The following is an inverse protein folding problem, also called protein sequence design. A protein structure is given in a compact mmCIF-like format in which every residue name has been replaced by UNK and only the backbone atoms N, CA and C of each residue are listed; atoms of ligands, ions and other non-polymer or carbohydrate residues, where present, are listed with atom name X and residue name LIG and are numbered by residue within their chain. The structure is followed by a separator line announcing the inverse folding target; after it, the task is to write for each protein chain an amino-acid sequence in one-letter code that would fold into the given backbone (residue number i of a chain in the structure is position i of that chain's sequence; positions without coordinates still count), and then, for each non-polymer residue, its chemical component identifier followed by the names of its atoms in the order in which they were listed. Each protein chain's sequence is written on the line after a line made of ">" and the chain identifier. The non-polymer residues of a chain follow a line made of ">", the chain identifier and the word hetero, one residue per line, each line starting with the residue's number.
data_IF_441020640675
#
_entry.id   IF_441020640675
#
_cell.length_a   1.000
_cell.length_b   1.000
_cell.length_c   1.000
_cell.angle_alpha   90.00
_cell.angle_beta   90.00
_cell.angle_gamma   90.00
#
_symmetry.space_group_name_H-M   'P 1'
#
loop_
_entity.id
_entity.type
_entity.pdbx_description
1 polymer ?
#
# COMPACT_ATOMS: atom_id res chain seq x y z
N UNK A 1 11.09 -9.56 3.74
CA UNK A 1 11.06 -8.65 2.73
C UNK A 1 10.46 -9.58 1.62
N UNK A 2 9.04 -9.94 0.89
CA UNK A 2 9.29 -10.84 0.24
C UNK A 2 8.93 -9.95 -1.28
N UNK A 3 9.31 -10.11 -2.59
CA UNK A 3 9.57 -9.57 -3.55
C UNK A 3 8.36 -10.35 -4.00
N UNK A 4 7.04 -9.26 -4.28
CA UNK A 4 6.03 -10.11 -4.99
C UNK A 4 6.30 -9.37 -6.68
N UNK A 5 5.82 -11.29 -6.81
CA UNK A 5 5.64 -11.50 -8.49
C UNK A 5 4.44 -10.66 -9.27
N UNK A 6 5.00 -9.30 -9.54
CA UNK A 6 3.46 -9.05 -10.06
C UNK A 6 3.00 -8.64 -11.09
N UNK A 7 2.30 -9.52 -12.08
CA UNK A 7 2.02 -9.83 -13.21
C UNK A 7 2.03 -9.00 -14.03
N UNK A 8 1.35 -7.32 -13.13
CA UNK A 8 1.53 -6.35 -13.88
C UNK A 8 1.59 -4.84 -12.82
N UNK A 9 2.24 -4.02 -13.60
CA UNK A 9 2.31 -2.89 -12.84
C UNK A 9 1.89 -1.60 -13.62
N UNK A 10 1.35 -0.42 -13.06
CA UNK A 10 1.56 0.29 -14.15
C UNK A 10 2.49 1.22 -14.37
N UNK A 11 2.58 1.75 -15.46
CA UNK A 11 3.42 2.12 -16.58
C UNK A 11 3.43 4.06 -16.40
N UNK A 12 2.18 4.72 -16.06
CA UNK A 12 1.47 5.68 -15.97
C UNK A 12 0.70 6.10 -15.10
N UNK A 13 0.91 7.76 -14.49
CA UNK A 13 -0.51 7.49 -13.60
C UNK A 13 -1.70 7.85 -14.31
N UNK A 14 -1.88 7.99 -16.05
CA UNK A 14 -3.22 8.04 -16.33
C UNK A 14 -3.55 6.08 -16.77
N UNK A 15 -3.02 5.60 -16.39
CA UNK A 15 -2.92 3.84 -16.49
C UNK A 15 -3.50 3.51 -15.11
N UNK A 16 -2.75 4.32 -14.17
CA UNK A 16 -3.71 4.18 -12.40
C UNK A 16 -4.70 4.35 -12.64
N UNK A 17 -5.36 5.92 -13.55
CA UNK A 17 -6.73 6.27 -12.76
C UNK A 17 -7.77 5.09 -14.10
N UNK A 18 -7.32 5.25 -15.27
CA UNK A 18 -8.10 3.92 -16.13
C UNK A 18 -8.23 2.67 -15.10
N UNK A 19 -7.62 2.44 -14.97
CA UNK A 19 -7.70 0.62 -14.45
C UNK A 19 -8.09 0.95 -12.93
N UNK A 20 -8.82 1.49 -12.17
CA UNK A 20 -9.11 1.91 -10.97
C UNK A 20 -10.77 2.07 -10.99
N UNK A 21 -11.05 0.93 -10.51
CA UNK A 21 -12.91 1.10 -10.31
C UNK A 21 -13.54 1.94 -9.69
N UNK A 22 -12.27 2.29 -8.29
CA UNK A 22 -12.63 3.55 -7.22
C UNK A 22 -11.99 4.19 -6.70
N UNK A 23 -11.56 5.34 -6.72
CA UNK A 23 -10.45 6.22 -6.73
C UNK A 23 -11.29 7.08 -5.09
N UNK A 24 -10.98 7.00 -3.87
CA UNK A 24 -11.00 7.43 -3.16
C UNK A 24 -10.53 8.61 -2.11
N UNK A 25 -10.27 9.56 -1.32
CA UNK A 25 -9.68 9.97 -0.29
C UNK A 25 -10.59 9.57 1.39
N UNK A 26 -9.39 8.47 1.89
CA UNK A 26 -9.69 7.99 2.83
C UNK A 26 -9.30 8.37 4.52
N UNK A 27 -9.83 8.50 5.60
CA UNK A 27 -9.00 7.91 6.73
C UNK A 27 -9.30 6.67 7.18
N UNK A 28 -8.29 5.93 7.97
CA UNK A 28 -8.82 4.66 8.43
C UNK A 28 -9.44 4.52 9.63
N UNK A 29 -10.66 4.13 9.59
CA UNK A 29 -11.41 4.10 11.40
C UNK A 29 -10.97 3.44 11.87
N UNK A 30 -10.76 2.07 10.83
CA UNK A 30 -10.49 0.63 11.56
C UNK A 30 -9.27 -0.17 11.19
N UNK A 31 -8.72 -1.07 11.22
CA UNK A 31 -8.22 -1.82 10.03
C UNK A 31 -8.20 -3.96 10.90
N UNK A 32 -8.09 -4.76 10.25
CA UNK A 32 -8.15 -5.62 10.44
C UNK A 32 -7.33 -6.89 9.57
N UNK A 33 -6.31 -7.57 10.42
CA UNK A 33 -4.97 -7.96 9.55
C UNK A 33 -5.35 -9.99 9.75
N UNK A 34 -5.39 -10.78 8.75
CA UNK A 34 -6.02 -11.89 8.87
C UNK A 34 -5.17 -12.63 7.84
N UNK A 35 -5.22 -13.81 7.85
CA UNK A 35 -4.55 -14.47 6.20
C UNK A 35 -5.67 -15.49 5.89
N UNK A 36 -4.59 -15.40 4.91
CA UNK A 36 -5.64 -15.51 3.59
C UNK A 36 -5.47 -17.21 3.09
N UNK A 37 -6.27 -17.72 2.37
CA UNK A 37 -6.23 -18.98 2.01
C UNK A 37 -5.09 -19.25 1.72
N UNK A 38 -3.72 -18.43 1.03
CA UNK A 38 -2.77 -18.48 0.81
C UNK A 38 -1.66 -18.74 1.70
N UNK A 39 -1.83 -18.63 2.99
CA UNK A 39 -1.02 -18.40 4.07
C UNK A 39 -0.68 -17.01 4.12
N UNK A 40 -1.03 -16.10 3.53
CA UNK A 40 -0.51 -14.43 3.15
C UNK A 40 -1.16 -13.27 4.20
N UNK A 41 -0.26 -12.88 4.43
CA UNK A 41 -1.65 -11.54 5.65
C UNK A 41 -2.03 -10.41 4.84
N UNK A 42 -3.28 -10.71 4.76
CA UNK A 42 -3.87 -9.53 4.07
C UNK A 42 -4.52 -8.82 5.40
N UNK A 43 -5.11 -7.61 5.16
CA UNK A 43 -5.71 -5.96 5.90
C UNK A 43 -6.68 -5.79 4.93
N UNK A 44 -7.97 -5.55 5.97
CA UNK A 44 -9.06 -5.21 5.62
C UNK A 44 -9.25 -3.70 6.55
N UNK A 45 -9.25 -3.46 5.59
CA UNK A 45 -9.69 -1.73 6.06
C UNK A 45 -11.23 -0.96 5.98
N UNK A 46 -11.53 -0.40 7.05
CA UNK A 46 -12.69 0.09 7.54
C UNK A 46 -12.35 1.52 7.00
N UNK A 47 -12.96 2.10 5.87
CA UNK A 47 -12.55 3.71 6.02
C UNK A 47 -13.48 4.25 6.83
N UNK A 48 -13.47 5.74 6.48
CA UNK A 48 -13.99 6.74 6.69
C UNK A 48 -13.64 7.81 5.49
N UNK A 49 -14.96 7.35 4.60
CA UNK A 49 -14.84 8.71 3.11
C UNK A 49 -14.93 9.45 3.61
N UNK A 50 -14.22 10.39 3.09
CA UNK A 50 -13.35 11.80 3.05
C UNK A 50 -14.12 12.40 1.39
N UNK A 51 -13.83 11.84 0.56
CA UNK A 51 -13.82 12.17 -0.78
C UNK A 51 -14.22 11.27 -1.91
N UNK A 52 -14.97 11.32 -3.33
CA UNK A 52 -15.10 9.93 -4.24
C UNK A 52 -14.53 10.70 -4.70
N UNK A 53 -13.54 10.05 -5.62
CA UNK A 53 -12.74 10.79 -7.11
C UNK A 53 -13.14 9.93 -8.38
N UNK A 54 -13.27 8.99 -8.21
CA UNK A 54 -13.68 7.34 -9.10
C UNK A 54 -14.67 6.42 -8.70
N UNK A 55 -15.87 6.19 -9.62
CA UNK A 55 -17.12 5.40 -8.96
C UNK A 55 -17.80 5.34 -7.80
N UNK A 56 -18.31 4.32 -7.57
CA UNK A 56 -19.50 4.98 -6.32
C UNK A 56 -19.46 3.65 -5.56
N UNK A 57 -18.72 4.29 -4.02
CA UNK A 57 -18.90 3.58 -2.87
C UNK A 57 -19.80 3.62 -2.11
N UNK A 58 -20.26 1.88 -1.65
CA UNK A 58 -21.70 1.67 -0.84
C UNK A 58 -21.56 1.38 0.30
N UNK A 59 -20.03 1.82 1.38
CA UNK A 59 -19.46 1.17 2.55
C UNK A 59 -18.98 -0.17 2.60
N UNK A 60 -17.75 -0.57 1.41
CA UNK A 60 -17.23 -1.34 0.68
C UNK A 60 -15.79 -1.49 2.45
N UNK A 61 -15.42 -2.67 1.93
CA UNK A 61 -14.31 -2.58 3.24
C UNK A 61 -13.49 -2.74 2.04
N UNK A 62 -11.77 -2.17 2.10
CA UNK A 62 -10.93 -2.10 1.37
C UNK A 62 -10.05 -3.07 1.55
N UNK A 63 -9.28 -3.54 0.94
CA UNK A 63 -8.33 -4.98 1.08
C UNK A 63 -6.81 -4.41 0.59
N UNK A 64 -5.79 -5.01 1.26
CA UNK A 64 -4.72 -4.52 1.07
C UNK A 64 -3.72 -5.80 1.44
N UNK A 65 -2.41 -6.73 0.65
CA UNK A 65 -1.74 -7.77 0.73
C UNK A 65 -0.59 -7.07 1.56
N UNK A 66 -0.57 -7.95 2.40
CA UNK A 66 0.02 -7.59 3.79
C UNK A 66 -0.25 -7.26 4.87
N UNK A 67 0.54 -7.11 6.42
CA UNK A 67 0.15 -6.00 6.87
C UNK A 67 0.85 -6.71 7.84
N UNK A 68 0.54 -6.28 9.36
CA UNK A 68 1.39 -7.42 11.09
C UNK A 68 -0.04 -7.46 12.05
N UNK A 69 -0.11 -8.76 12.14
CA UNK A 69 -0.77 -9.11 13.40
C UNK A 69 0.28 -10.00 14.33
N UNK A 70 -0.70 -10.29 15.70
CA UNK A 70 0.11 -10.78 16.80
C UNK A 70 0.32 -12.59 16.16
N UNK A 71 1.52 -12.74 16.63
CA UNK A 71 1.94 -14.17 16.02
C UNK A 71 1.41 -15.21 16.90
N UNK A 72 0.88 -15.34 17.86
CA UNK A 72 -0.82 -16.15 18.15
C UNK A 72 -1.56 -16.32 17.54
N UNK A 73 -2.03 -15.38 16.76
CA UNK A 73 -2.82 -14.76 15.72
C UNK A 73 -2.62 -16.19 14.30
N UNK A 74 -1.51 -15.43 14.10
CA UNK A 74 -1.10 -15.64 12.78
C UNK A 74 -0.85 -17.35 12.77
N UNK A 75 -0.55 -18.07 13.82
CA UNK A 75 -0.38 -19.55 14.00
C UNK A 75 -1.50 -20.54 14.36
N UNK A 76 -2.34 -19.73 14.20
CA UNK A 76 -3.60 -20.31 14.62
C UNK A 76 -4.12 -20.89 13.26
N UNK A 77 -3.80 -19.96 12.13
CA UNK A 77 -4.12 -20.50 10.25
C UNK A 77 -3.43 -21.75 10.70
N UNK A 78 -4.53 -22.66 10.09
CA UNK A 78 -3.73 -24.00 9.50
C UNK A 78 -3.01 -23.92 8.63
N UNK A 79 -2.45 -23.24 7.59
CA UNK A 79 -1.84 -23.11 6.38
C UNK A 79 -0.56 -22.29 7.04
N UNK A 80 -0.73 -21.40 7.73
CA UNK A 80 0.57 -21.11 8.64
C UNK A 80 1.41 -22.04 9.53
N UNK A 81 0.44 -22.52 10.16
CA UNK A 81 0.66 -23.75 11.29
C UNK A 81 1.54 -24.81 10.55
N UNK A 82 0.63 -25.26 9.16
CA UNK A 82 1.90 -26.27 8.32
C UNK A 82 3.37 -25.76 8.04
N UNK A 83 3.08 -24.72 7.52
CA UNK A 83 4.17 -24.12 7.03
C UNK A 83 5.37 -23.71 8.04
N UNK A 84 5.04 -23.44 9.26
CA UNK A 84 5.64 -23.43 10.56
C UNK A 84 6.05 -25.00 10.80
N UNK A 85 5.46 -25.85 10.99
CA UNK A 85 5.71 -27.37 11.72
C UNK A 85 7.02 -27.78 10.71
N UNK A 86 6.66 -27.49 9.55
CA UNK A 86 8.55 -28.14 8.54
C UNK A 86 9.53 -28.12 9.24
N UNK A 87 9.65 -26.95 10.00
CA UNK A 87 11.05 -26.08 10.52
C UNK A 87 10.72 -27.04 11.63
N UNK A 88 12.20 -27.92 11.92
CA UNK A 88 12.38 -28.54 12.91
C UNK A 88 12.82 -27.68 14.79
N UNK A 89 12.24 -26.63 14.86
CA UNK A 89 12.44 -26.12 15.96
C UNK A 89 11.59 -25.47 17.32
N UNK A 90 11.10 -27.16 17.87
CA UNK A 90 10.12 -27.42 19.11
C UNK A 90 9.92 -26.43 19.82
N UNK A 91 10.89 -25.54 20.37
CA UNK A 91 11.32 -23.86 21.61
C UNK A 91 11.28 -22.85 20.42
N UNK A 92 10.94 -23.04 19.32
CA UNK A 92 11.17 -21.95 18.16
C UNK A 92 9.58 -20.90 18.55
N UNK A 93 8.58 -21.62 18.55
CA UNK A 93 7.33 -20.89 19.20
C UNK A 93 6.98 -20.23 20.12
N UNK A 94 7.54 -20.51 21.64
CA UNK A 94 7.32 -19.46 22.79
C UNK A 94 8.22 -18.45 22.41
N UNK A 95 9.22 -18.45 21.98
CA UNK A 95 10.09 -17.39 22.60
C UNK A 95 9.61 -16.09 21.13
N UNK A 96 8.46 -16.54 20.66
CA UNK A 96 7.67 -15.56 19.96
C UNK A 96 6.30 -15.01 20.12
N UNK A 97 5.26 -15.86 21.07
CA UNK A 97 4.56 -15.66 21.85
C UNK A 97 4.34 -13.99 22.35
N UNK A 98 3.37 -13.24 21.82
CA UNK A 98 3.25 -11.80 22.38
C UNK A 98 4.01 -11.08 21.41
N UNK A 99 4.63 -11.71 20.62
CA UNK A 99 5.17 -10.43 19.21
C UNK A 99 4.07 -10.19 18.00
N UNK A 100 4.72 -9.57 16.99
CA UNK A 100 4.07 -9.52 16.18
C UNK A 100 4.80 -9.86 14.80
N UNK A 101 4.04 -10.69 13.78
CA UNK A 101 4.52 -11.02 12.92
C UNK A 101 3.85 -9.68 11.49
N UNK A 102 4.96 -9.29 10.83
CA UNK A 102 4.26 -8.43 9.83
C UNK A 102 5.28 -8.97 8.29
N UNK A 103 3.94 -8.94 7.67
CA UNK A 103 4.38 -9.21 6.17
C UNK A 103 4.40 -7.59 5.48
N UNK A 104 5.25 -7.21 4.76
CA UNK A 104 5.44 -6.25 3.78
C UNK A 104 5.77 -6.72 2.68
N UNK A 105 4.88 -6.15 1.30
CA UNK A 105 4.84 -6.76 0.19
C UNK A 105 5.44 -5.12 -0.26
N UNK A 106 6.57 -5.52 -0.80
CA UNK A 106 7.50 -4.63 -1.17
C UNK A 106 7.65 -3.39 -0.30
N UNK A 107 7.53 -2.49 -0.66
CA UNK A 107 7.68 -1.13 0.33
C UNK A 107 5.98 -0.25 0.71
N UNK A 108 5.07 -1.31 0.79
CA UNK A 108 3.96 -0.79 1.06
C UNK A 108 3.36 -0.40 2.61
N UNK A 109 2.87 0.82 2.59
CA UNK A 109 2.56 1.17 4.33
C UNK A 109 1.62 -0.04 4.92
N UNK A 110 1.89 0.34 6.21
CA UNK A 110 1.15 -0.19 7.41
C UNK A 110 0.08 0.55 7.62
N UNK A 111 -1.12 0.22 7.42
CA UNK A 111 -2.13 1.04 7.55
C UNK A 111 -2.87 1.58 9.13
N UNK A 112 -2.81 2.86 9.25
CA UNK A 112 -2.67 2.77 10.83
C UNK A 112 -4.54 3.59 10.89
N UNK A 113 -4.84 3.17 12.27
CA UNK A 113 -5.86 4.15 12.44
C UNK A 113 -5.58 5.77 12.57
N UNK A 114 -6.90 6.37 11.86
CA UNK A 114 -6.48 8.13 11.96
C UNK A 114 -5.67 8.71 10.79
N UNK A 115 -4.75 7.47 9.70
CA UNK A 115 -4.18 8.28 9.13
C UNK A 115 -5.44 8.19 7.60
N UNK A 116 -4.71 9.14 6.85
CA UNK A 116 -5.47 9.40 5.35
C UNK A 116 -4.41 8.75 4.32
N UNK A 117 -5.48 8.18 3.23
CA UNK A 117 -4.93 8.19 2.17
C UNK A 117 -5.69 8.46 0.85
N UNK A 118 -4.99 8.34 -0.46
CA UNK A 118 -5.62 8.18 -1.48
C UNK A 118 -5.65 6.93 -2.25
N UNK A 119 -6.64 6.19 -2.07
CA UNK A 119 -6.82 4.69 -2.75
C UNK A 119 -7.14 4.51 -3.82
N UNK A 120 -6.67 4.28 -4.67
CA UNK A 120 -7.10 3.59 -5.62
C UNK A 120 -7.39 1.85 -6.10
N UNK A 121 -8.41 1.66 -6.10
CA UNK A 121 -8.41 0.25 -5.87
C UNK A 121 -9.36 -0.48 -7.18
N UNK A 122 -9.33 -1.98 -7.16
CA UNK A 122 -9.94 -2.65 -8.48
C UNK A 122 -10.94 -3.68 -7.57
N UNK A 123 -11.90 -3.58 -7.88
CA UNK A 123 -12.81 -4.92 -7.65
C UNK A 123 -12.03 -6.41 -8.33
N UNK A 124 -11.91 -7.27 -7.70
CA UNK A 124 -12.33 -8.14 -8.27
C UNK A 124 -13.92 -8.91 -8.75
N UNK A 125 -13.49 -9.75 -9.40
CA UNK A 125 -14.62 -10.38 -10.23
C UNK A 125 -14.46 -11.64 -9.35
N UNK A 126 -13.51 -12.45 -8.72
CA UNK A 126 -14.07 -13.68 -8.09
C UNK A 126 -14.64 -13.73 -6.95
N UNK A 127 -14.45 -12.20 -5.54
CA UNK A 127 -14.70 -12.13 -4.64
C UNK A 127 -15.52 -11.06 -4.50
N UNK A 128 -15.78 -10.14 -5.58
CA UNK A 128 -16.46 -8.68 -5.63
C UNK A 128 -15.82 -8.07 -4.65
N UNK A 129 -14.82 -8.00 -4.16
CA UNK A 129 -14.26 -7.25 -2.93
C UNK A 129 -13.26 -6.25 -3.66
N UNK A 130 -12.88 -5.13 -3.31
CA UNK A 130 -12.05 -4.26 -3.87
C UNK A 130 -10.53 -4.10 -3.02
N UNK A 131 -9.97 -4.09 -3.65
CA UNK A 131 -8.33 -4.21 -3.35
C UNK A 131 -7.38 -3.05 -4.26
N UNK A 132 -5.99 -3.22 -3.28
CA UNK A 132 -5.39 -1.89 -3.87
C UNK A 132 -5.24 -2.43 -5.03
N UNK A 133 -4.92 -1.53 -5.68
CA UNK A 133 -4.68 -1.61 -7.40
C UNK A 133 -3.00 -1.53 -7.12
N UNK A 134 -2.61 -2.74 -8.13
CA UNK A 134 -1.48 -2.80 -8.30
C UNK A 134 -0.45 -2.61 -7.15
N UNK A 135 -1.04 -4.00 -5.98
CA UNK A 135 -0.11 -3.88 -4.73
C UNK A 135 0.03 -2.61 -3.62
N UNK A 136 1.28 -1.93 -3.83
CA UNK A 136 1.48 -0.63 -3.51
C UNK A 136 1.05 0.84 -4.22
N UNK A 137 1.28 0.60 -5.30
CA UNK A 137 0.89 1.65 -6.43
C UNK A 137 -0.04 2.39 -6.07
N UNK A 138 -1.31 1.57 -5.69
CA UNK A 138 -2.52 2.20 -5.47
C UNK A 138 -2.87 2.66 -4.26
N UNK A 139 -1.77 2.67 -3.08
CA UNK A 139 -1.86 3.38 -1.88
C UNK A 139 -1.38 5.12 -1.90
N UNK A 140 -1.81 5.72 -2.04
CA UNK A 140 -0.90 6.90 -1.31
C UNK A 140 -1.53 7.60 -0.09
N UNK A 141 -0.16 8.01 0.86
CA UNK A 141 -0.18 8.05 2.19
C UNK A 141 -0.79 9.99 2.09
N UNK A 142 -1.73 10.21 3.06
CA UNK A 142 -1.41 11.88 3.05
C UNK A 142 -0.91 12.11 3.88
N UNK A 143 0.22 13.35 4.41
CA UNK A 143 0.95 13.67 5.56
C UNK A 143 1.15 15.29 5.71
N UNK A 144 0.51 16.22 6.43
CA UNK A 144 1.34 17.32 6.15
C UNK A 144 0.64 17.71 4.85
N UNK A 145 -0.33 17.80 4.42
CA UNK A 145 -0.95 18.09 2.64
C UNK A 145 -0.11 17.41 1.92
N UNK A 146 1.39 16.90 2.25
CA UNK A 146 1.43 16.27 1.19
C UNK A 146 0.93 14.65 0.84
N UNK A 147 1.18 14.34 -0.48
CA UNK A 147 1.00 12.84 -1.00
C UNK A 147 2.42 12.44 -1.12
N UNK A 148 2.35 10.64 -0.47
CA UNK A 148 3.41 10.35 -0.71
C UNK A 148 3.01 8.65 -1.07
N UNK A 149 3.89 8.01 -1.90
CA UNK A 149 3.95 7.00 -1.81
C UNK A 149 5.00 5.86 -1.82
N UNK A 150 5.19 4.88 -0.97
CA UNK A 150 6.35 4.26 -0.50
C UNK A 150 6.83 3.55 -1.66
N UNK A 151 6.29 3.43 -2.84
CA UNK A 151 6.47 2.55 -3.77
C UNK A 151 7.35 2.98 -4.89
N UNK A 152 7.47 4.20 -4.66
CA UNK A 152 8.10 4.84 -5.78
C UNK A 152 9.40 5.47 -5.24
N UNK A 153 9.75 4.88 -3.83
CA UNK A 153 10.62 5.27 -2.74
C UNK A 153 12.15 4.61 -3.54
N UNK A 154 11.62 3.56 -3.96
CA UNK A 154 12.66 2.19 -4.18
C UNK A 154 13.96 2.17 -5.31
N UNK A 155 14.81 1.72 -4.71
CA UNK A 155 16.03 2.10 -5.65
C UNK A 155 16.19 0.99 -6.71
N UNK A 156 15.33 0.64 -7.45
CA UNK A 156 14.50 -0.29 -8.60
C UNK A 156 14.34 0.69 -9.32
N UNK A 157 13.90 2.00 -9.41
CA UNK A 157 13.19 2.62 -10.58
C UNK A 157 13.89 4.25 -10.57
N UNK A 158 14.82 4.63 -11.51
CA UNK A 158 15.67 5.87 -12.26
C UNK A 158 14.52 6.97 -11.68
N UNK A 159 15.31 7.87 -10.88
CA UNK A 159 14.12 8.87 -11.03
C UNK A 159 13.25 9.59 -11.74
N UNK A 160 14.16 9.32 -13.17
CA UNK A 160 13.85 10.12 -14.46
C UNK A 160 12.51 9.02 -14.51
N UNK A 161 12.15 7.87 -14.22
CA UNK A 161 11.20 6.82 -14.78
C UNK A 161 9.83 7.59 -13.86
N UNK A 162 10.26 7.87 -12.50
CA UNK A 162 9.19 8.21 -11.82
C UNK A 162 8.36 9.18 -12.17
N UNK A 163 9.34 10.31 -12.02
CA UNK A 163 9.35 11.90 -13.02
C UNK A 163 8.20 11.67 -14.60
N UNK A 164 8.40 10.67 -15.18
CA UNK A 164 8.08 10.58 -17.02
C UNK A 164 6.34 9.74 -16.22
N UNK A 165 6.47 8.86 -15.06
CA UNK A 165 5.10 8.03 -14.66
C UNK A 165 4.20 9.27 -13.96
N UNK A 166 4.65 9.72 -13.57
CA UNK A 166 3.71 10.66 -12.83
C UNK A 166 3.71 12.39 -13.80
N UNK A 167 4.27 12.62 -14.61
CA UNK A 167 4.25 13.93 -15.13
C UNK A 167 4.44 15.12 -14.54
N UNK A 168 5.72 14.62 -13.82
CA UNK A 168 5.58 16.17 -12.66
C UNK A 168 7.07 16.53 -13.09
N UNK A 169 7.20 17.79 -13.17
CA UNK A 169 8.50 18.62 -13.29
C UNK A 169 9.48 18.40 -12.56
N UNK A 170 10.38 18.36 -12.94
CA UNK A 170 11.96 17.97 -12.46
C UNK A 170 12.45 19.29 -10.84
N UNK A 171 11.29 20.48 -11.27
CA UNK A 171 11.58 21.47 -10.69
C UNK A 171 11.30 21.23 -9.15
N UNK A 172 9.90 20.70 -8.59
CA UNK A 172 9.72 19.89 -7.35
C UNK A 172 10.61 19.22 -6.73
N UNK A 173 12.13 18.37 -7.18
CA UNK A 173 13.04 17.88 -7.03
C UNK A 173 13.81 18.71 -5.72
N UNK A 174 14.00 19.84 -6.57
CA UNK A 174 14.74 20.28 -6.28
C UNK A 174 15.46 21.14 -4.77
N UNK A 175 14.56 20.78 -3.61
CA UNK A 175 14.77 21.01 -2.31
C UNK A 175 16.14 19.97 -1.74
N UNK A 176 17.17 20.06 -2.24
CA UNK A 176 18.34 19.64 -1.43
C UNK A 176 18.15 20.37 -0.17
N UNK A 177 18.63 19.72 0.70
CA UNK A 177 19.30 19.80 1.70
C UNK A 177 20.38 19.29 1.44
N UNK A 178 21.23 20.42 1.35
CA UNK A 178 22.66 20.13 0.78
C UNK A 178 23.38 19.69 2.89
N UNK A 179 24.17 18.86 3.06
CA UNK A 179 24.96 18.11 3.84
C UNK A 179 24.70 16.59 4.58
N UNK A 180 24.75 15.83 4.04
CA UNK A 180 24.78 14.19 4.75
C UNK A 180 25.41 13.34 3.70
N UNK A 181 26.21 12.82 3.98
CA UNK A 181 26.95 11.47 3.18
C UNK A 181 26.17 10.39 3.53
N UNK A 182 24.89 10.32 3.18
CA UNK A 182 24.16 8.77 2.97
C UNK A 182 23.08 8.36 2.15
N UNK A 183 22.95 7.23 1.69
CA UNK A 183 22.52 7.21 0.34
C UNK A 183 20.67 8.26 0.55
N UNK A 184 20.76 9.33 -0.10
CA UNK A 184 19.61 9.62 0.00
C UNK A 184 18.41 8.96 -0.57
N UNK A 185 17.80 8.70 0.60
CA UNK A 185 15.94 7.71 0.08
C UNK A 185 15.24 8.86 -0.21
N UNK A 186 14.95 9.09 -1.86
CA UNK A 186 13.80 9.21 -2.92
C UNK A 186 12.60 9.42 -2.00
N UNK A 187 12.05 10.06 -1.79
CA UNK A 187 10.88 9.98 -1.18
C UNK A 187 9.83 10.68 -2.64
N UNK A 188 8.71 10.22 -3.05
CA UNK A 188 7.72 10.89 -4.28
C UNK A 188 6.88 11.43 -3.16
N UNK A 189 6.97 12.71 -3.54
CA UNK A 189 6.05 13.74 -2.58
C UNK A 189 5.37 15.08 -3.72
N UNK A 190 4.17 14.95 -3.36
CA UNK A 190 3.62 16.02 -4.15
C UNK A 190 2.44 16.13 -3.58
N UNK A 191 2.32 18.08 -3.40
CA UNK A 191 1.06 18.86 -2.61
C UNK A 191 -0.28 18.13 -2.67
N UNK A 192 -1.09 17.63 -1.88
CA UNK A 192 -2.24 16.93 -1.99
C UNK A 192 -3.14 17.89 -2.85
N UNK A 193 -3.40 19.06 -3.12
CA UNK A 193 -4.22 20.19 -4.19
C UNK A 193 -3.58 19.47 -5.47
N UNK A 194 -2.27 19.26 -5.88
CA UNK A 194 -1.84 19.13 -7.55
C UNK A 194 -2.25 17.81 -7.76
N UNK A 195 -2.16 17.11 -6.69
CA UNK A 195 -2.47 15.65 -6.95
C UNK A 195 -3.90 15.20 -7.57
N UNK A 196 -5.06 15.79 -6.26
CA UNK A 196 -6.27 15.84 -6.50
C UNK A 196 -6.65 16.21 -8.07
N UNK A 197 -5.76 17.82 -8.42
CA UNK A 197 -5.93 18.21 -9.80
C UNK A 197 -5.65 17.73 -10.96
N UNK A 198 -4.77 16.48 -10.79
CA UNK A 198 -4.32 15.41 -11.66
C UNK A 198 -5.38 14.64 -11.81
N UNK A 199 -5.78 13.93 -10.61
CA UNK A 199 -7.16 13.17 -10.94
C UNK A 199 -8.31 14.04 -11.93
N UNK A 200 -8.84 14.96 -11.34
CA UNK A 200 -9.58 16.14 -12.22
C UNK A 200 -9.38 15.98 -13.58
N UNK A 201 -8.54 16.20 -13.80
CA UNK A 201 -8.30 16.61 -14.83
C UNK A 201 -7.49 15.54 -16.18
N UNK A 202 -7.78 14.34 -15.63
CA UNK A 202 -7.68 12.78 -16.86
C UNK A 202 -8.83 12.20 -16.57
N UNK A 203 -9.90 12.81 -15.82
CA UNK A 203 -11.37 11.85 -15.73
C UNK A 203 -12.21 12.35 -17.77
#
# INVERSE_FOLDING_TARGET
>A
TTKGDYNKLALSFEQLLEDADLILKIKVKDTNAFVNDNGMIQTAITPTVLDVYKGVYNNEILYVNGGEMLYDEFIQNEITKKAISGHENPDGDEQYKGTYVRQIVDQQYIFNRGEEYIFFAQKRIDSGKYYSLYAYQGTFKIDNEMVKNSALNGEELPEKDICDIFNISSDVQNKKTSNLTSTVDFEFQIPEEEFVEKINNLK
#
